data_IF_988600858231
#
_entry.id   IF_988600858231
#
_cell.length_a   1.000
_cell.length_b   1.000
_cell.length_c   1.000
_cell.angle_alpha   90.00
_cell.angle_beta   90.00
_cell.angle_gamma   90.00
#
_symmetry.space_group_name_H-M   'P 1'
#
loop_
_entity.id
_entity.type
_entity.pdbx_description
1 polymer ?
#
# COMPACT_ATOMS: atom_id res chain seq x y z
N UNK A 1 6.59 -14.81 -15.10
CA UNK A 1 7.38 -13.21 -14.20
C UNK A 1 8.59 -13.63 -14.89
N UNK A 2 9.30 -12.13 -15.43
CA UNK A 2 10.50 -12.51 -15.46
C UNK A 2 11.63 -11.96 -14.55
N UNK A 3 11.85 -13.75 -13.78
CA UNK A 3 12.72 -13.29 -12.74
C UNK A 3 12.73 -12.29 -11.58
N UNK A 4 11.52 -11.22 -11.94
CA UNK A 4 10.61 -10.30 -10.52
C UNK A 4 10.32 -11.54 -9.12
N UNK A 5 10.83 -10.80 -8.15
CA UNK A 5 10.48 -11.42 -6.93
C UNK A 5 9.27 -10.71 -6.11
N UNK A 6 8.54 -11.75 -5.65
CA UNK A 6 6.95 -11.27 -6.00
C UNK A 6 6.53 -11.68 -4.28
N UNK A 7 5.88 -10.29 -3.82
CA UNK A 7 5.34 -10.51 -2.73
C UNK A 7 3.56 -10.53 -2.50
N UNK A 8 2.87 -11.24 -1.70
CA UNK A 8 1.62 -11.06 -1.55
C UNK A 8 1.69 -10.48 -0.04
N UNK A 9 0.84 -8.90 0.01
CA UNK A 9 0.03 -8.61 0.93
C UNK A 9 -1.42 -9.05 0.68
N UNK A 10 -1.66 -9.24 2.39
CA UNK A 10 -2.97 -9.47 2.46
C UNK A 10 -3.46 -8.50 3.95
N UNK A 11 -4.72 -7.96 3.22
CA UNK A 11 -5.29 -6.98 4.35
C UNK A 11 -6.43 -7.49 4.91
N UNK A 12 -7.27 -6.98 6.09
CA UNK A 12 -8.60 -6.73 6.33
C UNK A 12 -9.30 -5.92 6.54
N UNK A 13 -9.27 -4.65 5.48
CA UNK A 13 -9.98 -3.56 6.01
C UNK A 13 -11.30 -3.68 5.86
N UNK A 14 -12.04 -2.43 6.78
CA UNK A 14 -13.21 -2.06 6.68
C UNK A 14 -13.94 -2.18 5.38
N UNK A 15 -15.15 -2.81 5.06
CA UNK A 15 -15.73 -3.18 3.71
C UNK A 15 -15.21 -1.53 2.93
N UNK A 16 -16.31 -0.88 3.43
CA UNK A 16 -15.85 0.84 2.81
C UNK A 16 -14.99 1.16 3.00
N UNK A 17 -13.43 1.02 3.14
CA UNK A 17 -12.34 1.63 3.07
C UNK A 17 -11.44 1.26 1.19
N UNK A 18 -11.55 2.40 1.06
CA UNK A 18 -10.91 2.34 -0.76
C UNK A 18 -9.44 1.28 -0.55
N UNK A 19 -9.64 0.08 -1.56
CA UNK A 19 -8.39 -0.59 -1.89
C UNK A 19 -7.41 -0.04 -2.18
N UNK A 20 -6.38 -0.65 -1.80
CA UNK A 20 -4.41 0.02 -1.71
C UNK A 20 -4.23 0.07 -3.48
N UNK A 21 -4.84 -0.76 -4.15
CA UNK A 21 -4.94 -0.66 -5.69
C UNK A 21 -5.76 0.24 -6.29
N UNK A 22 -6.39 0.94 -5.68
CA UNK A 22 -7.31 1.99 -6.25
C UNK A 22 -6.44 3.56 -5.79
N UNK A 23 -6.10 3.19 -4.84
CA UNK A 23 -5.02 4.51 -3.98
C UNK A 23 -3.65 4.34 -4.80
N UNK A 24 -2.85 3.44 -5.26
CA UNK A 24 -1.98 3.55 -5.74
C UNK A 24 -2.00 3.82 -7.66
N UNK A 25 -3.42 3.65 -7.84
CA UNK A 25 -3.99 3.71 -9.43
C UNK A 25 -4.60 5.23 -9.29
N UNK A 26 -4.57 6.04 -8.08
CA UNK A 26 -4.87 7.49 -8.47
C UNK A 26 -3.76 8.08 -7.82
N UNK A 27 -2.84 7.62 -7.42
CA UNK A 27 -1.19 8.39 -7.36
C UNK A 27 -0.83 8.15 -8.57
N UNK A 28 -0.44 7.03 -9.47
CA UNK A 28 -0.48 6.87 -10.81
C UNK A 28 -1.26 7.68 -11.65
N UNK A 29 -2.61 7.98 -11.98
CA UNK A 29 -3.42 9.02 -12.90
C UNK A 29 -3.08 10.43 -12.58
N UNK A 30 -2.11 10.68 -11.19
CA UNK A 30 -1.59 11.96 -10.91
C UNK A 30 -0.54 12.05 -11.22
N UNK A 31 0.68 11.37 -11.37
CA UNK A 31 2.03 11.40 -11.55
C UNK A 31 2.37 11.59 -12.98
N UNK A 32 1.82 12.68 -13.78
CA UNK A 32 1.76 13.03 -14.64
C UNK A 32 2.98 14.65 -14.97
N UNK A 33 3.62 14.90 -15.93
CA UNK A 33 4.16 16.20 -16.01
C UNK A 33 5.48 16.48 -15.19
N UNK A 34 5.31 17.48 -14.23
CA UNK A 34 6.41 17.65 -13.53
C UNK A 34 6.39 16.72 -12.10
N UNK A 35 5.87 16.01 -12.15
CA UNK A 35 4.89 14.55 -10.49
C UNK A 35 5.53 13.40 -10.99
N UNK A 36 6.20 13.36 -12.67
CA UNK A 36 6.54 11.66 -13.21
C UNK A 36 7.94 11.27 -12.48
N UNK A 37 8.39 11.94 -11.71
CA UNK A 37 9.10 10.95 -10.90
C UNK A 37 8.46 10.47 -9.78
N UNK A 38 7.22 10.43 -9.50
CA UNK A 38 6.91 9.89 -8.45
C UNK A 38 6.90 8.25 -8.94
N UNK A 39 6.62 8.01 -10.22
CA UNK A 39 6.45 6.86 -10.50
C UNK A 39 7.39 5.90 -10.65
N UNK A 40 8.24 6.36 -10.63
CA UNK A 40 9.90 5.71 -10.10
C UNK A 40 9.42 4.68 -8.55
N UNK A 41 8.85 5.61 -7.77
CA UNK A 41 8.67 5.47 -6.18
C UNK A 41 7.50 4.23 -5.77
N UNK A 42 6.09 4.58 -6.78
CA UNK A 42 5.20 3.81 -6.44
C UNK A 42 5.12 2.27 -6.73
N UNK A 43 4.79 1.24 -5.79
CA UNK A 43 4.91 -0.14 -6.26
C UNK A 43 4.00 -0.83 -8.01
N UNK A 44 4.54 -1.64 -8.42
CA UNK A 44 3.80 -2.45 -9.52
C UNK A 44 2.76 -3.49 -8.82
N UNK A 45 1.74 -2.99 -8.88
CA UNK A 45 0.67 -4.34 -8.73
C UNK A 45 -0.04 -4.90 -9.90
N UNK A 46 0.70 -6.11 -10.09
CA UNK A 46 0.52 -7.59 -11.03
C UNK A 46 -0.82 -8.03 -10.82
N UNK A 47 -1.41 -8.63 -9.69
CA UNK A 47 -2.65 -8.90 -9.30
C UNK A 47 -3.48 -8.92 -8.08
N UNK A 48 -4.60 -8.61 -7.98
CA UNK A 48 -5.68 -8.42 -6.81
C UNK A 48 -6.54 -9.38 -6.61
N UNK A 49 -6.88 -9.94 -5.80
CA UNK A 49 -8.12 -10.80 -5.63
C UNK A 49 -8.76 -10.15 -3.86
N UNK A 50 -10.30 -10.59 -3.81
CA UNK A 50 -11.34 -10.76 -2.87
C UNK A 50 -11.06 -11.70 -2.41
N UNK A 51 -11.01 -12.80 -0.94
CA UNK A 51 -11.18 -13.77 -0.46
C UNK A 51 -12.38 -13.87 0.17
N UNK A 52 -13.60 -14.72 0.16
CA UNK A 52 -14.79 -14.71 0.62
C UNK A 52 -14.50 -15.11 2.52
N UNK A 53 -14.91 -14.59 3.34
CA UNK A 53 -14.80 -14.47 4.14
C UNK A 53 -16.18 -14.43 5.22
N UNK A 54 -17.47 -14.61 4.58
CA UNK A 54 -18.99 -14.58 4.61
C UNK A 54 -18.99 -15.28 6.21
N UNK A 55 -18.78 -16.84 6.02
CA UNK A 55 -19.10 -17.47 7.20
C UNK A 55 -18.38 -16.57 8.11
N UNK A 56 -17.44 -16.28 8.52
CA UNK A 56 -17.09 -15.20 9.87
C UNK A 56 -17.74 -13.86 10.05
N UNK A 57 -17.86 -13.75 9.17
CA UNK A 57 -17.88 -12.21 9.06
C UNK A 57 -20.07 -12.10 9.75
N UNK A 58 -20.64 -12.82 9.19
CA UNK A 58 -21.85 -13.84 9.32
C UNK A 58 -22.46 -14.04 11.16
N UNK A 59 -21.41 -14.77 11.69
CA UNK A 59 -21.16 -14.50 12.94
C UNK A 59 -20.84 -13.56 14.01
N UNK A 60 -20.36 -12.63 12.89
CA UNK A 60 -19.50 -12.05 14.16
C UNK A 60 -20.66 -10.56 14.05
N UNK A 61 -21.64 -10.51 12.63
CA UNK A 61 -22.62 -9.48 12.91
C UNK A 61 -23.73 -10.17 13.54
N UNK A 62 -24.07 -11.67 13.80
CA UNK A 62 -25.03 -11.76 14.68
C UNK A 62 -24.56 -11.45 16.40
N UNK A 63 -23.20 -11.52 16.94
CA UNK A 63 -22.27 -11.43 18.07
C UNK A 63 -22.92 -9.70 18.31
N UNK A 64 -22.21 -9.19 17.42
CA UNK A 64 -22.02 -8.00 18.02
C UNK A 64 -23.09 -6.56 17.43
N UNK A 65 -24.25 -7.02 16.13
CA UNK A 65 -25.56 -6.07 15.73
C UNK A 65 -25.10 -5.13 14.69
N UNK A 66 -25.32 -4.00 15.22
CA UNK A 66 -24.87 -2.67 14.10
C UNK A 66 -23.86 -2.37 15.06
N UNK A 67 -23.21 -2.52 15.89
CA UNK A 67 -21.48 -2.57 16.22
C UNK A 67 -20.73 -2.93 15.37
N UNK A 68 -20.70 -3.89 15.22
CA UNK A 68 -19.97 -4.58 14.22
C UNK A 68 -20.01 -3.85 12.57
N UNK A 69 -18.47 -3.33 12.24
CA UNK A 69 -17.64 -2.72 11.62
C UNK A 69 -17.64 -3.93 10.35
N UNK A 70 -18.90 -4.16 9.37
CA UNK A 70 -18.24 -5.64 8.75
C UNK A 70 -16.87 -5.21 7.46
N UNK A 71 -15.72 -6.37 7.35
CA UNK A 71 -14.73 -6.21 7.19
C UNK A 71 -14.48 -7.24 6.01
N UNK A 72 -13.74 -7.11 4.73
CA UNK A 72 -13.70 -7.82 3.97
C UNK A 72 -11.63 -8.31 3.97
N UNK A 73 -11.71 -9.71 3.29
CA UNK A 73 -9.97 -10.27 3.13
C UNK A 73 -9.63 -9.47 1.42
N UNK A 74 -8.29 -8.95 1.00
CA UNK A 74 -8.59 -8.42 0.16
C UNK A 74 -6.45 -8.71 -0.03
N UNK A 75 -6.52 -9.36 -1.20
CA UNK A 75 -5.24 -9.47 -0.88
C UNK A 75 -4.23 -8.44 -2.94
N UNK A 76 -3.01 -8.59 -2.62
CA UNK A 76 -2.44 -7.71 -3.84
C UNK A 76 -1.32 -8.87 -4.08
N UNK A 77 -0.87 -8.96 -5.24
CA UNK A 77 0.31 -9.40 -5.29
C UNK A 77 1.19 -8.34 -6.24
N UNK A 78 2.19 -7.83 -5.77
CA UNK A 78 3.37 -6.86 -6.00
C UNK A 78 4.79 -7.41 -6.02
N UNK A 79 5.67 -6.32 -6.90
CA UNK A 79 6.37 -6.86 -6.99
C UNK A 79 7.33 -6.82 -5.13
N UNK A 80 8.81 -7.63 -4.70
CA UNK A 80 9.02 -7.09 -3.85
C UNK A 80 10.08 -5.85 -3.64
N UNK A 81 9.43 -5.04 -2.78
CA UNK A 81 10.42 -3.67 -2.52
C UNK A 81 11.55 -4.02 -1.66
N UNK A 82 12.77 -3.25 -1.45
CA UNK A 82 13.84 -3.60 -0.92
C UNK A 82 14.06 -3.10 0.58
N UNK A 83 13.63 -3.01 1.79
CA UNK A 83 13.78 -2.66 3.28
C UNK A 83 15.24 -1.45 3.33
N UNK A 84 14.50 0.01 3.79
CA UNK A 84 15.68 0.57 3.41
C UNK A 84 16.96 0.35 4.55
N UNK A 85 16.32 -0.69 5.95
CA UNK A 85 17.46 -1.32 6.50
C UNK A 85 18.52 -2.00 5.88
N UNK A 86 18.24 -2.78 4.73
CA UNK A 86 18.83 -3.33 3.65
C UNK A 86 20.59 -2.38 3.24
N UNK A 87 19.99 -1.12 2.74
CA UNK A 87 20.78 -0.51 2.45
C UNK A 87 22.45 -0.11 3.17
N UNK A 88 23.59 -0.50 2.73
CA UNK A 88 24.85 -0.30 2.97
C UNK A 88 25.54 0.86 3.28
N UNK A 89 25.67 1.68 2.55
CA UNK A 89 26.10 3.02 2.01
C UNK A 89 25.17 4.09 2.80
N UNK A 90 26.10 4.71 3.36
CA UNK A 90 25.14 5.98 4.08
C UNK A 90 24.60 6.79 2.84
N UNK A 91 24.99 7.07 1.90
CA UNK A 91 24.95 8.00 0.53
C UNK A 91 23.72 7.43 -0.02
N UNK A 92 23.71 5.93 0.00
CA UNK A 92 22.72 5.60 -0.88
C UNK A 92 21.29 5.86 0.26
N UNK A 93 21.15 5.55 1.95
CA UNK A 93 20.40 5.70 2.83
C UNK A 93 20.00 7.02 2.76
N UNK A 94 20.58 8.03 2.63
CA UNK A 94 20.33 9.23 3.27
C UNK A 94 19.84 10.09 1.64
N UNK A 95 19.94 9.23 0.22
CA UNK A 95 18.83 10.15 -1.01
C UNK A 95 17.86 8.72 -0.55
N UNK A 96 17.72 7.21 -0.23
CA UNK A 96 16.19 6.93 0.10
C UNK A 96 15.59 7.96 1.16
N UNK A 97 15.98 8.34 2.27
CA UNK A 97 15.43 9.12 3.19
C UNK A 97 14.60 10.46 2.88
N UNK A 98 15.30 11.06 1.74
CA UNK A 98 15.22 12.06 0.70
C UNK A 98 14.22 11.55 -0.08
N UNK A 99 13.98 10.95 -0.36
CA UNK A 99 13.23 10.07 -1.61
C UNK A 99 11.62 10.17 -1.11
N UNK A 100 11.77 9.57 0.19
CA UNK A 100 10.43 8.56 1.14
C UNK A 100 10.08 10.15 1.73
N UNK A 101 10.77 10.76 2.10
CA UNK A 101 9.80 12.10 2.30
C UNK A 101 9.51 13.58 1.64
N UNK A 102 9.78 13.01 0.40
CA UNK A 102 9.87 13.84 -0.85
C UNK A 102 8.38 12.75 -1.09
N UNK A 103 8.35 11.97 -1.36
CA UNK A 103 6.98 10.90 -1.87
C UNK A 103 5.87 11.40 -0.82
N UNK A 104 6.39 11.17 0.38
CA UNK A 104 4.92 11.18 1.95
C UNK A 104 4.67 12.79 1.77
N UNK A 105 5.27 13.67 1.41
CA UNK A 105 4.61 15.23 1.59
C UNK A 105 3.74 15.03 -0.23
N UNK A 106 4.14 14.67 -1.11
CA UNK A 106 3.29 14.54 -2.48
C UNK A 106 2.19 13.71 -2.13
N UNK A 107 2.09 12.38 -1.87
CA UNK A 107 1.30 11.82 -1.67
C UNK A 107 0.46 12.64 -0.58
N UNK A 108 0.46 12.97 0.32
CA UNK A 108 -0.30 13.96 1.16
C UNK A 108 -1.03 14.82 0.59
N UNK A 109 -0.25 15.55 -0.08
CA UNK A 109 -0.94 17.10 -1.03
C UNK A 109 -1.38 16.74 -2.12
N UNK A 110 -1.08 15.53 -2.85
CA UNK A 110 -1.75 15.78 -4.07
C UNK A 110 -2.77 14.91 -3.89
N UNK A 111 -2.74 13.17 -3.72
CA UNK A 111 -3.80 12.65 -3.86
C UNK A 111 -4.48 12.65 -2.41
N UNK A 112 -4.00 13.52 -1.35
CA UNK A 112 -5.02 13.46 0.20
C UNK A 112 -5.29 12.24 0.86
N UNK A 113 -4.12 11.46 0.99
CA UNK A 113 -3.69 9.92 1.51
C UNK A 113 -2.35 10.51 2.38
N UNK A 114 -2.82 10.16 4.07
CA UNK A 114 -1.89 10.19 5.34
C UNK A 114 -1.71 8.47 5.49
N UNK A 115 -0.31 8.23 5.08
CA UNK A 115 0.37 6.97 5.20
C UNK A 115 -0.06 6.25 6.53
N UNK A 116 0.18 7.01 7.49
CA UNK A 116 0.10 7.00 9.24
C UNK A 116 0.63 5.54 9.81
N UNK A 117 1.61 4.84 8.77
CA UNK A 117 2.15 3.90 9.30
C UNK A 117 3.64 3.56 8.94
N UNK A 118 4.32 4.87 8.97
CA UNK A 118 5.55 5.17 8.58
C UNK A 118 6.79 4.47 10.19
N UNK A 119 7.10 3.27 9.55
CA UNK A 119 8.69 2.95 10.34
C UNK A 119 8.91 2.23 9.98
N UNK A 120 10.54 1.91 10.72
CA UNK A 120 11.42 1.51 9.40
C UNK A 120 11.12 -0.52 8.50
N UNK A 121 10.11 -1.13 9.21
CA UNK A 121 10.13 -2.01 8.64
C UNK A 121 8.62 -1.71 7.56
N UNK A 122 8.12 -1.00 7.29
CA UNK A 122 7.36 -0.79 6.26
C UNK A 122 7.89 0.72 5.49
N UNK A 123 8.83 0.85 5.58
CA UNK A 123 10.00 1.48 4.85
C UNK A 123 10.62 1.11 3.66
N UNK A 124 10.27 0.59 2.19
CA UNK A 124 11.23 0.09 1.30
C UNK A 124 11.28 0.62 -0.04
#
# INVERSE_FOLDING_TARGET
WNGLKLVMKISRPVKGCVPEHETIQRCIDMAVDEHAWVLKHLPIVLGRFIADGSAVQDRLKIKFGDGYEERIIRGSIQEELCPVMDLKSPVEFAQAMYDILQCHDWIYTHSQILHRDVSQANIM
#
